data_IF_995989235355
#
_entry.id   IF_995989235355
#
_cell.length_a   1.000
_cell.length_b   1.000
_cell.length_c   1.000
_cell.angle_alpha   90.00
_cell.angle_beta   90.00
_cell.angle_gamma   90.00
#
_symmetry.space_group_name_H-M   'P 1'
#
loop_
_entity.id
_entity.type
_entity.pdbx_description
1 polymer ?
#
# COMPACT_ATOMS: atom_id res chain seq x y z
N UNK A 1 17.53 -0.08 3.91
CA UNK A 1 16.11 -0.47 4.38
C UNK A 1 16.26 -0.20 6.48
N UNK A 2 14.79 -0.14 6.64
CA UNK A 2 14.98 -0.21 8.72
C UNK A 2 15.31 -1.54 8.82
N UNK A 3 15.64 -1.46 10.00
CA UNK A 3 15.60 -2.63 10.65
C UNK A 3 14.67 -3.60 11.30
N UNK A 4 13.55 -2.79 11.72
CA UNK A 4 12.19 -2.63 12.97
C UNK A 4 11.54 -1.55 12.08
N UNK A 5 10.11 -2.18 11.63
CA UNK A 5 9.20 -1.69 11.51
C UNK A 5 7.97 -1.79 12.12
N UNK A 6 7.11 -0.30 13.13
CA UNK A 6 6.10 -0.98 13.92
C UNK A 6 4.63 -1.21 13.06
N UNK A 7 3.85 -2.21 12.84
CA UNK A 7 2.48 -2.13 11.77
C UNK A 7 2.03 -3.45 11.88
N UNK A 8 0.92 -3.81 10.52
CA UNK A 8 0.40 -4.90 10.77
C UNK A 8 1.55 -6.32 10.06
N UNK A 9 2.04 -6.98 10.79
CA UNK A 9 2.83 -7.62 9.92
C UNK A 9 1.90 -8.73 9.21
N UNK A 10 0.98 -9.04 9.86
CA UNK A 10 -0.09 -10.13 9.32
C UNK A 10 -0.74 -9.54 7.60
N UNK A 11 -1.43 -8.46 7.94
CA UNK A 11 -2.01 -7.89 6.82
C UNK A 11 -0.61 -7.83 5.52
N UNK A 12 0.79 -7.49 5.70
CA UNK A 12 1.77 -7.44 4.93
C UNK A 12 2.08 -8.43 4.12
N UNK A 13 2.16 -9.63 5.15
CA UNK A 13 2.58 -11.00 4.75
C UNK A 13 1.30 -11.67 3.79
N UNK A 14 -0.01 -10.94 4.30
CA UNK A 14 -1.24 -11.52 3.25
C UNK A 14 -1.21 -10.87 1.68
N UNK A 15 -0.48 -9.20 2.02
CA UNK A 15 -0.59 -8.47 0.56
C UNK A 15 0.50 -9.67 -0.35
N UNK A 16 2.01 -9.66 0.08
CA UNK A 16 2.72 -10.19 -0.38
C UNK A 16 2.19 -11.38 -1.15
N UNK A 17 1.79 -12.59 -0.16
CA UNK A 17 1.34 -13.44 -0.45
C UNK A 17 0.68 -13.76 -1.86
N UNK A 18 -0.60 -12.86 -1.64
CA UNK A 18 -1.30 -12.85 -2.54
C UNK A 18 -0.99 -12.26 -4.01
N UNK A 19 -0.50 -10.77 -3.84
CA UNK A 19 0.35 -11.22 -5.19
C UNK A 19 1.69 -12.03 -5.85
N UNK A 20 2.58 -12.23 -5.13
CA UNK A 20 3.58 -13.10 -5.15
C UNK A 20 2.72 -14.71 -6.02
N UNK A 21 1.58 -15.00 -5.65
CA UNK A 21 0.95 -16.39 -5.73
C UNK A 21 0.59 -16.24 -6.99
N UNK A 22 -0.22 -14.71 -7.52
CA UNK A 22 -0.49 -14.26 -8.42
C UNK A 22 0.23 -14.84 -9.72
N UNK A 23 1.44 -13.63 -9.64
CA UNK A 23 2.67 -13.91 -10.75
C UNK A 23 3.11 -15.19 -11.14
N UNK A 24 2.75 -15.53 -10.14
CA UNK A 24 3.73 -17.53 -9.79
C UNK A 24 2.37 -17.73 -11.07
N UNK A 25 1.14 -18.32 -10.40
CA UNK A 25 0.45 -19.10 -11.31
C UNK A 25 0.06 -18.42 -12.70
N UNK A 26 0.38 -17.20 -13.38
CA UNK A 26 0.11 -16.77 -14.26
C UNK A 26 1.23 -16.81 -15.28
N UNK A 27 2.45 -16.75 -14.51
CA UNK A 27 3.90 -16.93 -15.13
C UNK A 27 4.21 -17.83 -15.34
N UNK A 28 3.92 -19.22 -16.45
CA UNK A 28 4.55 -20.41 -16.59
C UNK A 28 5.89 -20.60 -17.13
N UNK A 29 5.94 -19.62 -18.08
CA UNK A 29 7.96 -19.09 -18.52
C UNK A 29 8.12 -17.57 -18.65
N UNK A 30 9.25 -17.40 -18.31
CA UNK A 30 9.79 -16.27 -18.15
C UNK A 30 10.13 -15.62 -17.25
N UNK A 31 10.12 -14.60 -16.01
CA UNK A 31 10.75 -14.15 -14.81
C UNK A 31 9.76 -13.57 -14.10
N UNK A 32 9.58 -13.53 -13.33
CA UNK A 32 9.29 -12.27 -11.85
C UNK A 32 9.90 -12.16 -10.82
N UNK A 33 9.98 -10.16 -11.02
CA UNK A 33 11.07 -9.55 -10.10
C UNK A 33 10.35 -9.00 -8.92
N UNK A 34 10.97 -8.93 -7.53
CA UNK A 34 10.03 -8.41 -6.81
C UNK A 34 11.45 -7.22 -6.83
N UNK A 35 11.11 -6.02 -6.47
CA UNK A 35 12.01 -4.84 -5.84
C UNK A 35 11.28 -4.39 -4.19
N UNK A 36 12.33 -3.85 -3.74
CA UNK A 36 11.48 -3.06 -2.66
C UNK A 36 12.02 -1.77 -2.09
N UNK A 37 11.92 -0.52 -2.09
CA UNK A 37 12.65 0.23 -1.46
C UNK A 37 11.91 1.27 -0.48
N UNK A 38 12.52 2.42 0.28
CA UNK A 38 11.87 2.87 1.52
C UNK A 38 12.28 4.81 1.33
N UNK A 39 10.92 5.06 1.67
CA UNK A 39 11.65 7.03 1.50
C UNK A 39 11.28 7.32 2.93
N UNK A 40 12.51 8.38 3.36
CA UNK A 40 11.46 8.65 5.06
C UNK A 40 11.11 10.07 4.88
N UNK A 41 9.80 9.82 5.26
CA UNK A 41 9.32 11.56 5.29
C UNK A 41 9.99 12.22 6.93
N UNK A 42 10.65 12.85 6.18
CA UNK A 42 10.72 14.29 7.32
C UNK A 42 9.91 15.15 7.68
N UNK A 43 8.89 14.71 8.44
CA UNK A 43 8.28 15.70 8.85
C UNK A 43 8.98 16.91 9.81
N UNK A 44 9.47 17.71 9.12
CA UNK A 44 9.95 18.92 9.78
C UNK A 44 8.62 20.43 10.18
N UNK A 45 8.26 20.01 11.30
CA UNK A 45 7.14 21.05 12.09
C UNK A 45 8.37 22.12 11.89
N UNK A 46 8.38 22.81 11.09
CA UNK A 46 9.00 24.33 11.13
C UNK A 46 7.93 24.84 10.61
N UNK A 47 7.14 25.76 11.06
CA UNK A 47 6.64 26.87 10.11
C UNK A 47 7.03 28.07 9.93
N UNK A 48 7.41 28.08 8.23
CA UNK A 48 8.07 29.07 7.13
C UNK A 48 7.02 28.73 6.30
N UNK A 49 5.79 29.07 6.06
CA UNK A 49 4.96 29.15 4.93
C UNK A 49 5.74 30.55 3.85
N UNK A 50 6.54 30.33 2.86
CA UNK A 50 7.44 30.90 2.09
C UNK A 50 6.37 30.41 0.82
N UNK A 51 5.42 31.09 0.92
CA UNK A 51 4.28 30.86 -0.72
C UNK A 51 5.31 30.63 -2.01
N UNK A 52 5.41 29.55 -2.27
CA UNK A 52 5.22 29.39 -3.89
C UNK A 52 4.80 28.35 -4.56
N UNK A 53 3.23 28.29 -4.77
CA UNK A 53 2.37 27.64 -5.86
C UNK A 53 3.04 26.21 -6.33
N UNK A 54 2.20 25.47 -6.28
CA UNK A 54 0.83 24.90 -7.27
C UNK A 54 0.63 23.57 -6.48
N UNK A 55 -0.37 23.76 -6.30
CA UNK A 55 -2.16 22.63 -6.74
C UNK A 55 -1.57 21.04 -5.77
N UNK A 56 -2.07 21.14 -5.15
CA UNK A 56 -3.96 19.83 -4.93
C UNK A 56 -4.73 19.77 -3.97
N UNK A 57 -5.72 19.55 -4.13
CA UNK A 57 -6.88 19.63 -3.13
C UNK A 57 -7.15 18.89 -2.51
N UNK A 58 -7.48 19.28 -1.24
CA UNK A 58 -8.18 18.45 -0.44
C UNK A 58 -9.24 19.72 0.82
N UNK A 59 -10.43 19.80 0.88
CA UNK A 59 -11.38 20.68 1.66
C UNK A 59 -12.50 20.20 2.84
N UNK A 60 -11.38 20.14 3.64
CA UNK A 60 -12.32 20.25 5.03
C UNK A 60 -11.78 21.45 6.12
N UNK A 61 -12.76 22.58 6.56
CA UNK A 61 -12.67 23.46 7.18
C UNK A 61 -13.55 22.85 8.71
N UNK A 62 -13.36 22.91 9.55
CA UNK A 62 -13.99 23.45 10.64
C UNK A 62 -13.45 24.42 11.48
N UNK A 63 -14.07 26.06 11.23
CA UNK A 63 -13.40 26.81 12.59
C UNK A 63 -13.40 26.37 13.86
N UNK A 64 -13.06 26.21 14.66
CA UNK A 64 -13.12 26.62 16.05
C UNK A 64 -12.40 27.55 17.00
N UNK A 65 -12.91 28.56 17.48
CA UNK A 65 -12.52 29.54 18.44
C UNK A 65 -11.39 29.38 19.51
N UNK A 66 -10.83 30.87 19.81
CA UNK A 66 -9.69 31.01 20.23
C UNK A 66 -10.09 30.15 21.76
N UNK A 67 -9.15 30.21 22.82
CA UNK A 67 -8.38 30.22 24.24
C UNK A 67 -7.55 29.59 24.53
N UNK A 68 -6.90 30.06 25.71
CA UNK A 68 -5.10 29.69 26.22
C UNK A 68 -5.01 28.23 26.45
N UNK A 69 -4.29 27.58 26.67
CA UNK A 69 -3.52 27.30 27.37
C UNK A 69 -1.96 26.44 27.60
N UNK A 70 -1.11 27.04 27.77
CA UNK A 70 0.37 27.04 27.65
C UNK A 70 0.55 24.92 28.92
N UNK A 71 0.11 24.34 27.10
CA UNK A 71 0.77 22.95 27.91
C UNK A 71 1.97 22.65 26.57
N UNK A 72 3.25 22.07 27.21
CA UNK A 72 4.25 22.14 26.50
C UNK A 72 4.23 20.60 26.14
N UNK A 73 3.47 20.71 24.67
CA UNK A 73 3.29 19.74 24.27
C UNK A 73 4.66 18.98 23.46
N UNK A 74 5.01 18.08 23.84
CA UNK A 74 6.83 17.85 23.13
C UNK A 74 6.06 17.34 21.86
N UNK A 75 6.17 17.89 20.53
CA UNK A 75 6.40 17.56 19.48
C UNK A 75 6.69 15.89 19.40
N UNK A 76 6.29 14.85 19.39
CA UNK A 76 7.16 13.78 18.97
C UNK A 76 7.37 14.08 17.74
N UNK A 77 8.36 13.67 16.82
CA UNK A 77 8.83 13.22 15.68
C UNK A 77 8.70 12.29 15.31
N UNK A 78 7.36 12.18 14.50
CA UNK A 78 7.02 10.96 14.05
C UNK A 78 8.28 10.99 12.68
N UNK A 79 8.77 9.78 13.03
CA UNK A 79 9.89 8.91 12.03
C UNK A 79 8.80 8.22 11.01
N UNK A 80 8.16 8.73 9.99
CA UNK A 80 7.07 8.29 9.16
C UNK A 80 8.27 7.74 8.25
N UNK A 81 7.85 6.53 7.40
CA UNK A 81 8.92 6.23 6.18
C UNK A 81 7.55 5.54 5.18
N UNK A 82 7.94 5.92 3.90
CA UNK A 82 6.93 4.94 2.99
C UNK A 82 8.13 4.18 2.60
N UNK A 83 7.47 2.64 2.45
CA UNK A 83 8.24 1.69 2.03
C UNK A 83 7.26 1.34 0.79
N UNK A 84 7.81 1.32 -0.10
CA UNK A 84 7.52 0.68 -1.77
C UNK A 84 8.06 -0.89 -2.16
N UNK A 85 7.37 -1.32 -3.01
CA UNK A 85 7.82 -2.43 -3.26
C UNK A 85 6.86 -3.02 -4.78
N UNK A 86 7.30 -3.62 -5.19
CA UNK A 86 6.72 -3.82 -6.98
C UNK A 86 7.18 -5.25 -6.97
N UNK A 87 6.22 -6.16 -7.52
CA UNK A 87 6.12 -7.47 -8.16
C UNK A 87 5.95 -7.47 -10.02
N UNK A 88 6.48 -7.51 -10.33
CA UNK A 88 6.81 -7.00 -11.73
C UNK A 88 7.05 -8.84 -12.47
N UNK A 89 6.10 -9.22 -13.82
CA UNK A 89 5.79 -10.39 -13.98
C UNK A 89 5.66 -10.10 -15.49
N UNK A 90 5.99 -11.39 -16.00
CA UNK A 90 5.80 -11.63 -18.10
C UNK A 90 4.63 -12.66 -17.92
N UNK A 91 3.69 -12.61 -17.31
CA UNK A 91 2.61 -13.45 -17.27
C UNK A 91 1.67 -13.02 -18.30
N UNK A 92 0.43 -13.64 -18.80
CA UNK A 92 -0.87 -13.03 -19.89
C UNK A 92 -1.17 -11.74 -19.59
N UNK A 93 -0.87 -11.17 -18.11
CA UNK A 93 -1.92 -9.77 -17.76
C UNK A 93 -2.74 -10.30 -17.52
N UNK A 94 -3.84 -9.02 -16.99
CA UNK A 94 -4.97 -8.84 -16.86
C UNK A 94 -5.52 -8.42 -17.97
N UNK A 95 -6.56 -8.61 -18.44
CA UNK A 95 -7.89 -8.81 -19.31
C UNK A 95 -8.50 -6.74 -18.52
N UNK A 96 -8.18 -5.83 -19.98
CA UNK A 96 -8.78 -4.25 -19.09
C UNK A 96 -9.89 -4.44 -19.04
N UNK A 97 -10.83 -5.20 -19.08
CA UNK A 97 -12.10 -5.12 -18.35
C UNK A 97 -12.28 -5.45 -16.95
N UNK A 98 -11.03 -6.09 -16.28
CA UNK A 98 -11.24 -6.30 -14.93
C UNK A 98 -10.25 -5.34 -13.93
N UNK A 99 -9.68 -4.17 -14.63
CA UNK A 99 -8.26 -3.34 -14.37
C UNK A 99 -8.82 -2.88 -13.03
N UNK A 100 -10.71 -2.28 -13.35
CA UNK A 100 -10.96 -1.91 -12.08
C UNK A 100 -11.67 -2.51 -11.09
N UNK A 101 -11.73 -3.78 -11.15
CA UNK A 101 -11.89 -5.02 -10.06
C UNK A 101 -10.84 -5.94 -9.19
N UNK A 102 -9.57 -5.58 -9.87
CA UNK A 102 -8.59 -6.35 -9.50
C UNK A 102 -8.30 -5.54 -8.01
N UNK A 103 -8.20 -4.66 -7.54
CA UNK A 103 -8.34 -4.36 -5.98
C UNK A 103 -9.87 -4.00 -5.09
N UNK A 104 -10.93 -4.80 -5.51
CA UNK A 104 -12.10 -4.82 -5.14
C UNK A 104 -11.60 -5.96 -4.15
N UNK A 105 -12.50 -6.28 -3.01
CA UNK A 105 -12.46 -7.52 -1.57
C UNK A 105 -12.76 -8.87 -2.19
N UNK A 106 -11.73 -9.72 -2.48
CA UNK A 106 -11.59 -10.42 -2.92
C UNK A 106 -12.69 -11.98 -1.97
N UNK A 107 -13.82 -12.00 -2.38
CA UNK A 107 -14.55 -13.23 -1.56
C UNK A 107 -14.22 -13.87 -2.57
N UNK A 108 -13.47 -15.61 -1.85
CA UNK A 108 -13.04 -16.38 -1.93
C UNK A 108 -14.32 -17.33 -2.05
N UNK A 109 -14.45 -17.44 -3.41
CA UNK A 109 -15.56 -18.50 -3.88
C UNK A 109 -15.57 -19.85 -3.79
N UNK A 110 -16.21 -19.88 -2.41
CA UNK A 110 -16.71 -21.27 -1.81
C UNK A 110 -15.36 -22.23 -2.42
N UNK A 111 -14.47 -23.35 -1.26
CA UNK A 111 -13.53 -23.85 -1.38
C UNK A 111 -14.06 -25.70 -2.24
N UNK A 112 -15.10 -25.37 -2.82
CA UNK A 112 -15.82 -26.66 -3.07
C UNK A 112 -15.68 -27.10 -5.04
N UNK A 113 -15.08 -26.25 -5.47
CA UNK A 113 -14.56 -26.56 -7.03
C UNK A 113 -13.65 -26.93 -6.86
N UNK A 114 -12.66 -28.29 -6.42
CA UNK A 114 -12.02 -28.92 -6.69
C UNK A 114 -12.28 -30.18 -7.87
N UNK A 115 -11.69 -30.14 -9.09
CA UNK A 115 -11.82 -30.70 -10.26
C UNK A 115 -12.26 -32.70 -10.16
N UNK A 116 -13.44 -32.71 -10.11
CA UNK A 116 -13.84 -34.14 -10.84
C UNK A 116 -13.51 -33.72 -11.99
N UNK A 117 -12.04 -34.21 -12.86
CA UNK A 117 -11.90 -34.77 -14.16
C UNK A 117 -12.03 -35.99 -14.28
N UNK A 118 -13.36 -36.60 -15.11
CA UNK A 118 -13.63 -37.60 -15.23
C UNK A 118 -12.55 -39.43 -15.35
N UNK A 119 -13.39 -40.06 -14.67
CA UNK A 119 -12.64 -41.43 -14.65
C UNK A 119 -13.54 -42.03 -15.85
N UNK A 120 -13.03 -42.75 -17.05
CA UNK A 120 -13.42 -43.52 -17.95
C UNK A 120 -14.28 -44.58 -17.32
#
# INVERSE_FOLDING_TARGET
>A
MPKLVRGDSARVVQIFANLISNSIKFTTTGHIILRGWCESLNTCSDTQFHLDQKKMRCAIKPKLRQQGNHLKKACKKENKMIIWFEIDDTGCGIDPSKWESVFESFEQADPSTTRLKDSG
#
